data_IF_664777476309
#
_entry.id   IF_664777476309
#
_cell.length_a   1.000
_cell.length_b   1.000
_cell.length_c   1.000
_cell.angle_alpha   90.00
_cell.angle_beta   90.00
_cell.angle_gamma   90.00
#
_symmetry.space_group_name_H-M   'P 1'
#
loop_
_entity.id
_entity.type
_entity.pdbx_description
1 polymer ?
#
# COMPACT_ATOMS: atom_id res chain seq x y z
N UNK A 1 -11.51 -38.49 62.44
CA UNK A 1 -10.93 -39.43 61.33
C UNK A 1 -9.45 -38.94 61.28
N UNK A 2 -8.50 -39.58 61.41
CA UNK A 2 -7.17 -39.91 61.34
C UNK A 2 -6.38 -39.14 59.93
N UNK A 3 -5.63 -37.98 59.36
CA UNK A 3 -4.42 -38.78 58.61
C UNK A 3 -3.32 -37.71 58.90
N UNK A 4 -2.71 -38.30 60.14
CA UNK A 4 -1.10 -37.62 60.16
C UNK A 4 0.06 -37.63 58.81
N UNK A 5 0.21 -37.15 57.91
CA UNK A 5 1.43 -37.41 57.25
C UNK A 5 3.19 -36.49 57.95
N UNK A 6 3.99 -37.58 58.46
CA UNK A 6 5.16 -37.69 58.95
C UNK A 6 5.82 -36.62 57.54
N UNK A 7 6.61 -35.46 58.35
CA UNK A 7 7.80 -34.65 57.66
C UNK A 7 9.01 -35.04 58.86
N UNK A 8 9.98 -36.50 57.48
CA UNK A 8 11.11 -36.96 59.08
C UNK A 8 12.16 -35.56 58.82
N UNK A 9 12.36 -35.52 60.34
CA UNK A 9 13.54 -35.18 60.70
C UNK A 9 15.14 -35.92 60.81
N UNK A 10 15.64 -35.48 59.60
CA UNK A 10 17.38 -36.45 59.38
C UNK A 10 18.04 -35.38 60.48
N UNK A 11 18.44 -36.35 62.17
CA UNK A 11 19.25 -35.57 63.02
C UNK A 11 20.18 -36.32 62.88
N UNK A 12 21.30 -35.07 62.48
CA UNK A 12 22.94 -35.58 62.33
C UNK A 12 23.48 -34.72 63.08
N UNK A 13 23.42 -35.12 64.18
CA UNK A 13 24.64 -34.65 65.40
C UNK A 13 25.81 -34.95 64.85
N UNK A 14 26.92 -34.34 64.39
CA UNK A 14 27.86 -33.94 64.35
C UNK A 14 28.13 -33.64 65.85
N UNK A 15 29.34 -33.48 66.75
CA UNK A 15 29.35 -33.14 67.97
C UNK A 15 30.38 -31.83 67.41
N UNK A 16 30.41 -30.70 68.28
CA UNK A 16 32.10 -30.31 68.61
C UNK A 16 32.65 -29.28 67.49
N UNK A 17 32.86 -28.01 67.44
CA UNK A 17 33.20 -27.08 68.35
C UNK A 17 33.60 -25.50 67.70
N UNK A 18 32.45 -24.52 68.10
CA UNK A 18 32.98 -23.33 67.52
C UNK A 18 31.45 -21.97 67.63
N UNK A 19 32.09 -21.42 68.67
CA UNK A 19 31.23 -20.60 69.24
C UNK A 19 31.35 -19.29 68.40
N UNK A 20 30.57 -18.74 68.08
CA UNK A 20 30.36 -16.88 67.78
C UNK A 20 28.69 -16.59 68.65
N UNK A 21 28.24 -15.68 69.36
CA UNK A 21 27.55 -14.57 69.80
C UNK A 21 26.24 -14.47 69.01
N UNK A 22 24.87 -14.11 69.02
CA UNK A 22 24.20 -13.41 68.36
C UNK A 22 24.20 -12.35 68.75
N UNK A 23 23.80 -10.75 67.97
CA UNK A 23 23.06 -9.77 68.54
C UNK A 23 21.99 -9.64 67.84
N UNK A 24 20.68 -9.34 68.34
CA UNK A 24 19.71 -8.20 68.28
C UNK A 24 19.67 -7.57 66.98
N UNK A 25 19.33 -8.20 65.86
CA UNK A 25 18.63 -6.87 64.39
C UNK A 25 17.41 -6.03 65.02
N UNK A 26 16.74 -4.83 65.31
CA UNK A 26 15.63 -4.06 65.48
C UNK A 26 14.90 -4.10 64.23
N UNK A 27 13.65 -4.33 64.13
CA UNK A 27 12.68 -4.00 63.32
C UNK A 27 13.07 -2.77 62.44
N UNK A 28 13.41 -2.57 61.03
CA UNK A 28 13.31 -1.22 59.98
C UNK A 28 13.22 -1.47 59.22
N UNK A 29 11.73 -0.47 59.27
CA UNK A 29 11.23 -0.96 57.45
C UNK A 29 11.64 -1.08 56.16
N UNK A 30 11.07 -2.47 55.50
CA UNK A 30 11.34 -2.46 54.39
C UNK A 30 9.75 -2.49 53.88
N UNK A 31 9.48 -1.55 53.26
CA UNK A 31 8.35 -1.60 52.43
C UNK A 31 8.65 -2.14 51.24
N UNK A 32 8.05 -3.75 50.67
CA UNK A 32 8.17 -3.88 49.88
C UNK A 32 7.35 -4.07 48.71
N UNK A 33 7.50 -2.54 48.18
CA UNK A 33 6.99 -2.39 47.04
C UNK A 33 7.01 -3.13 46.03
N UNK A 34 6.32 -4.19 45.35
CA UNK A 34 6.34 -5.06 44.97
C UNK A 34 5.78 -4.06 43.28
N UNK A 35 6.79 -3.84 42.93
CA UNK A 35 6.80 -2.98 41.24
C UNK A 35 5.69 -3.92 40.43
N UNK A 36 4.88 -4.71 40.66
CA UNK A 36 4.06 -5.15 39.38
C UNK A 36 4.41 -4.73 38.14
N UNK A 37 5.24 -4.99 37.09
CA UNK A 37 5.41 -4.95 35.67
C UNK A 37 4.52 -5.67 34.80
N UNK A 38 3.23 -4.60 35.00
CA UNK A 38 2.09 -5.03 34.07
C UNK A 38 2.78 -4.82 32.61
N UNK A 39 3.12 -5.94 31.92
CA UNK A 39 3.54 -6.43 30.40
C UNK A 39 1.70 -5.61 29.93
N UNK A 40 1.92 -4.24 29.19
CA UNK A 40 0.64 -4.13 28.59
C UNK A 40 1.28 -4.93 26.85
N UNK A 41 0.47 -5.61 26.64
CA UNK A 41 0.61 -6.44 25.60
C UNK A 41 -0.04 -5.27 24.36
N UNK A 42 0.51 -4.33 24.00
CA UNK A 42 -0.24 -2.98 23.24
C UNK A 42 -0.61 -3.85 21.50
N UNK A 43 -2.08 -4.44 21.19
CA UNK A 43 -2.18 -4.73 20.02
C UNK A 43 -2.25 -3.70 19.18
N UNK A 44 -1.50 -4.00 18.18
CA UNK A 44 -1.56 -2.77 16.72
C UNK A 44 -2.53 -3.06 16.16
N UNK A 45 -3.61 -2.46 16.12
CA UNK A 45 -4.77 -2.30 15.09
C UNK A 45 -4.26 -2.01 13.50
N UNK A 46 -4.82 -3.05 12.41
CA UNK A 46 -3.77 -3.23 10.98
C UNK A 46 -4.83 -2.77 10.45
N UNK A 47 -4.83 -2.19 9.47
CA UNK A 47 -5.78 -1.67 8.19
C UNK A 47 -5.66 -1.70 6.98
N UNK A 48 -6.27 -2.29 5.59
CA UNK A 48 -6.31 -3.02 4.60
C UNK A 48 -6.15 -1.78 3.44
N UNK A 49 -5.61 -1.89 2.60
CA UNK A 49 -6.14 -1.52 1.01
C UNK A 49 -6.79 -2.17 0.12
N UNK A 50 -7.92 -2.02 -0.25
CA UNK A 50 -8.22 -2.86 -1.59
C UNK A 50 -8.92 -2.03 -2.36
N UNK A 51 -8.08 -2.75 -3.77
CA UNK A 51 -8.44 -2.04 -4.84
C UNK A 51 -9.30 -2.94 -5.76
N UNK A 52 -10.19 -2.16 -5.75
CA UNK A 52 -11.46 -2.74 -7.08
C UNK A 52 -11.16 -2.17 -8.43
N UNK A 53 -10.83 -3.38 -9.42
CA UNK A 53 -10.58 -2.23 -11.04
C UNK A 53 -12.13 -2.46 -11.75
N UNK A 54 -13.06 -2.19 -11.61
CA UNK A 54 -14.24 -1.82 -11.96
C UNK A 54 -14.50 -1.75 -13.21
N UNK A 55 -14.19 -3.14 -13.50
CA UNK A 55 -14.20 -3.23 -15.52
C UNK A 55 -12.49 -3.11 -16.02
N UNK A 56 -11.52 -2.56 -15.11
CA UNK A 56 -10.04 -2.46 -15.66
C UNK A 56 -9.50 -3.54 -15.40
N UNK A 57 -8.65 -3.93 -16.17
CA UNK A 57 -7.47 -5.02 -16.34
C UNK A 57 -6.25 -4.24 -16.54
N UNK A 58 -5.57 -5.24 -15.91
CA UNK A 58 -3.89 -4.94 -15.64
C UNK A 58 -2.99 -5.24 -14.33
N UNK A 59 -2.02 -4.69 -13.89
CA UNK A 59 -1.00 -5.00 -12.57
C UNK A 59 -1.63 -4.00 -11.70
N UNK A 60 -1.79 -4.10 -10.41
CA UNK A 60 -2.25 -3.45 -9.44
C UNK A 60 -0.45 -4.17 -8.18
N UNK A 61 -0.43 -3.20 -7.42
CA UNK A 61 0.84 -3.39 -6.59
C UNK A 61 -0.31 -3.18 -5.31
N UNK A 62 -0.15 -4.36 -4.58
CA UNK A 62 -0.81 -4.25 -3.28
C UNK A 62 -0.13 -3.94 -1.95
N UNK A 63 -0.94 -3.41 -1.20
CA UNK A 63 0.00 -3.01 -0.02
C UNK A 63 -0.25 -4.22 1.34
N UNK A 64 0.64 -4.28 1.78
CA UNK A 64 0.21 -5.05 3.16
C UNK A 64 -0.56 -4.09 4.24
N UNK A 65 -0.97 -4.82 4.95
CA UNK A 65 -1.68 -4.27 6.26
C UNK A 65 -0.98 -3.33 7.23
N UNK A 66 -1.54 -2.25 7.38
CA UNK A 66 -0.68 -0.88 8.26
C UNK A 66 -1.21 -0.66 9.14
N UNK A 67 -0.52 0.15 10.10
CA UNK A 67 -1.10 0.64 11.30
C UNK A 67 -1.15 2.41 10.98
N UNK A 68 -2.36 2.88 11.53
CA UNK A 68 -2.56 4.53 11.65
C UNK A 68 -1.58 4.76 11.32
N UNK A 69 -1.43 6.04 11.09
CA UNK A 69 0.05 7.09 10.57
C UNK A 69 0.81 6.42 10.16
N UNK A 70 1.02 5.01 9.69
CA UNK A 70 2.26 4.76 9.11
C UNK A 70 1.96 5.49 7.48
N UNK A 71 3.27 5.71 6.69
CA UNK A 71 3.20 6.04 5.18
C UNK A 71 2.87 4.96 3.84
N UNK A 72 1.31 4.89 3.63
CA UNK A 72 1.33 4.28 2.34
C UNK A 72 1.22 4.63 1.15
N UNK A 73 1.83 3.86 -0.10
CA UNK A 73 1.72 4.85 -1.68
C UNK A 73 0.42 3.21 -2.16
N UNK A 74 -0.19 4.22 -3.00
CA UNK A 74 -1.22 3.77 -3.16
C UNK A 74 -0.61 3.09 -4.93
N UNK A 75 -1.32 1.83 -5.53
CA UNK A 75 -0.62 1.81 -6.95
C UNK A 75 -0.47 2.55 -8.04
N UNK A 76 0.88 2.59 -8.88
CA UNK A 76 0.98 3.48 -9.43
C UNK A 76 0.86 3.20 -11.36
N UNK A 77 0.51 1.55 -11.42
CA UNK A 77 -0.10 1.18 -12.57
C UNK A 77 -0.99 1.79 -12.70
N UNK A 78 -1.50 1.97 -14.51
CA UNK A 78 -2.37 2.49 -15.24
C UNK A 78 -3.16 1.23 -15.36
N UNK A 79 -4.27 0.68 -15.25
CA UNK A 79 -5.32 0.22 -15.48
C UNK A 79 -5.97 0.58 -17.05
N UNK A 80 -5.98 -0.68 -17.82
CA UNK A 80 -6.32 -0.73 -19.19
C UNK A 80 -8.04 -1.27 -19.15
N UNK A 81 -8.48 0.04 -20.19
CA UNK A 81 -10.01 0.07 -20.32
C UNK A 81 -10.60 0.75 -21.73
N UNK A 82 -11.17 -0.20 -22.71
CA UNK A 82 -11.52 0.22 -23.86
C UNK A 82 -12.33 1.65 -23.93
N UNK A 83 -11.50 2.93 -25.05
CA UNK A 83 -12.02 3.67 -24.64
C UNK A 83 -11.56 4.74 -23.49
N UNK A 84 -11.03 4.34 -22.62
CA UNK A 84 -11.09 5.04 -21.37
C UNK A 84 -9.21 4.75 -20.78
N UNK A 85 -8.55 5.85 -20.03
CA UNK A 85 -7.28 6.02 -19.71
C UNK A 85 -8.16 6.22 -18.16
N UNK A 86 -7.50 5.16 -16.90
CA UNK A 86 -7.29 5.23 -15.19
C UNK A 86 -7.05 6.56 -15.21
N UNK A 87 -7.30 7.64 -14.91
CA UNK A 87 -6.69 8.86 -14.27
C UNK A 87 -6.29 9.01 -13.20
N UNK A 88 -7.01 8.36 -12.24
CA UNK A 88 -6.93 8.30 -10.67
C UNK A 88 -7.54 7.38 -9.78
N UNK A 89 -7.23 7.39 -8.39
CA UNK A 89 -7.94 6.03 -7.59
C UNK A 89 -8.87 7.12 -6.55
N UNK A 90 -10.29 6.74 -6.81
CA UNK A 90 -11.16 7.40 -5.81
C UNK A 90 -11.39 6.54 -4.73
N UNK A 91 -12.05 6.62 -3.27
CA UNK A 91 -12.46 6.18 -2.13
C UNK A 91 -14.14 6.08 -1.93
N UNK A 92 -14.39 7.07 -3.18
CA UNK A 92 -15.74 7.58 -3.41
C UNK A 92 -16.42 8.94 -2.27
N UNK A 93 -15.09 9.23 -1.50
CA UNK A 93 -15.35 10.55 -1.24
C UNK A 93 -13.68 11.64 -1.77
N UNK A 94 -12.58 11.34 -2.05
CA UNK A 94 -11.43 11.83 -1.99
C UNK A 94 -11.03 11.22 -3.60
N UNK A 95 -10.41 11.99 -4.14
CA UNK A 95 -9.84 11.57 -5.53
C UNK A 95 -8.19 11.06 -5.52
N UNK A 96 -6.99 10.47 -5.58
CA UNK A 96 -5.71 10.10 -5.50
C UNK A 96 -5.03 9.60 -6.35
N UNK A 97 -4.05 10.54 -7.08
CA UNK A 97 -3.21 10.02 -7.66
C UNK A 97 -2.57 9.03 -7.87
N UNK A 98 -2.25 8.19 -8.96
CA UNK A 98 -1.49 6.58 -9.24
C UNK A 98 -0.19 7.46 -8.66
N UNK A 99 0.12 6.24 -7.67
CA UNK A 99 1.70 6.34 -6.81
C UNK A 99 1.71 7.68 -5.43
N UNK A 100 0.53 8.00 -5.40
CA UNK A 100 0.36 8.71 -4.20
C UNK A 100 0.38 8.54 -3.33
N UNK A 101 1.12 8.96 -1.79
CA UNK A 101 1.57 8.31 -0.71
C UNK A 101 0.22 9.13 0.29
N UNK A 102 0.06 8.79 1.28
CA UNK A 102 -0.52 8.92 2.13
C UNK A 102 -0.71 8.54 3.95
N UNK A 103 -0.97 8.90 4.82
CA UNK A 103 -0.75 8.29 6.21
C UNK A 103 -2.01 7.80 6.44
N UNK A 104 -1.42 6.30 6.61
CA UNK A 104 -2.46 5.28 6.70
C UNK A 104 -4.05 6.01 8.03
N UNK A 105 -5.13 5.71 7.41
CA UNK A 105 -6.24 6.18 8.27
C UNK A 105 -6.20 5.16 9.66
N UNK A 106 -7.50 5.75 10.37
CA UNK A 106 -7.88 4.81 11.41
C UNK A 106 -9.10 3.94 10.77
N UNK A 107 -8.85 3.45 9.63
CA UNK A 107 -10.30 2.60 9.15
C UNK A 107 -9.32 1.74 7.79
N UNK A 108 -9.95 1.34 6.98
CA UNK A 108 -10.08 0.27 5.80
C UNK A 108 -10.30 1.41 5.16
N UNK A 109 -9.49 1.34 3.63
CA UNK A 109 -9.58 2.14 2.40
C UNK A 109 -10.36 0.69 0.75
N UNK A 110 -10.96 1.73 0.63
CA UNK A 110 -11.50 0.55 -1.08
C UNK A 110 -11.31 1.35 -1.65
N UNK A 111 -10.01 1.10 -2.96
CA UNK A 111 -10.44 2.12 -4.24
C UNK A 111 -11.00 1.58 -4.98
N UNK A 112 -11.35 2.59 -6.07
CA UNK A 112 -11.73 2.17 -7.58
C UNK A 112 -11.23 3.50 -9.05
N UNK A 113 -10.73 2.73 -9.91
CA UNK A 113 -10.12 3.75 -10.62
C UNK A 113 -11.55 4.89 -11.48
N UNK A 114 -10.92 5.94 -10.74
CA UNK A 114 -11.31 7.16 -12.05
C UNK A 114 -11.05 6.91 -13.31
N UNK A 115 -11.93 6.60 -14.19
CA UNK A 115 -11.97 6.41 -15.34
C UNK A 115 -11.95 7.77 -16.10
N UNK A 116 -11.50 8.72 -17.39
CA UNK A 116 -11.92 9.39 -18.57
C UNK A 116 -11.89 8.81 -19.51
N UNK A 117 -12.55 9.18 -20.21
CA UNK A 117 -13.03 8.78 -21.54
C UNK A 117 -11.92 9.39 -22.65
N UNK A 118 -11.57 8.41 -23.82
CA UNK A 118 -10.17 8.52 -24.46
C UNK A 118 -11.01 8.68 -26.19
N UNK A 119 -10.41 8.96 -27.17
CA UNK A 119 -10.99 9.12 -28.60
C UNK A 119 -9.97 8.74 -28.98
N UNK A 120 -9.99 7.62 -30.15
CA UNK A 120 -9.23 6.75 -31.27
C UNK A 120 -8.86 8.04 -32.32
N UNK A 121 -7.04 8.57 -32.15
CA UNK A 121 -6.56 8.93 -33.05
C UNK A 121 -5.92 7.97 -34.36
N UNK A 122 -7.14 7.95 -35.39
CA UNK A 122 -6.39 6.69 -36.82
C UNK A 122 -5.42 7.77 -37.87
N UNK A 123 -4.57 7.46 -38.20
CA UNK A 123 -4.29 7.89 -39.95
C UNK A 123 -4.60 6.55 -40.51
N UNK A 124 -5.22 7.54 -41.78
CA UNK A 124 -4.90 6.80 -42.98
C UNK A 124 -3.54 6.13 -43.65
N UNK A 125 -3.91 4.74 -44.31
CA UNK A 125 -2.75 3.93 -44.79
C UNK A 125 -1.71 5.61 -46.27
N UNK A 126 -0.80 5.54 -46.19
CA UNK A 126 -0.23 6.51 -46.67
C UNK A 126 0.91 5.93 -47.80
N UNK A 127 0.55 4.67 -47.93
CA UNK A 127 1.39 3.80 -49.01
C UNK A 127 1.15 4.18 -50.62
N UNK A 128 -0.17 4.57 -50.61
CA UNK A 128 -0.16 5.22 -52.11
C UNK A 128 0.59 7.08 -52.23
N UNK A 129 1.06 7.83 -50.82
CA UNK A 129 1.87 8.51 -51.05
C UNK A 129 2.91 8.93 -51.10
N UNK A 130 3.86 7.24 -50.96
CA UNK A 130 5.15 7.10 -51.15
C UNK A 130 5.46 6.99 -49.88
N UNK A 131 4.52 6.53 -48.41
CA UNK A 131 4.74 6.78 -47.06
C UNK A 131 4.76 5.40 -46.64
N UNK A 132 6.08 4.62 -46.83
CA UNK A 132 5.56 3.34 -45.82
C UNK A 132 5.89 3.08 -44.52
N UNK A 133 6.26 4.24 -43.38
CA UNK A 133 5.83 3.92 -42.36
C UNK A 133 4.47 4.61 -41.98
N UNK A 134 3.74 3.87 -41.03
CA UNK A 134 2.19 3.61 -41.05
C UNK A 134 2.63 4.95 -39.95
N UNK A 135 2.32 5.94 -39.52
CA UNK A 135 1.40 6.64 -38.49
C UNK A 135 1.03 5.72 -37.42
N UNK A 136 1.41 5.85 -36.10
CA UNK A 136 0.81 5.08 -35.00
C UNK A 136 -0.33 5.79 -34.79
N UNK A 137 -1.42 4.90 -34.71
CA UNK A 137 -2.69 5.34 -34.05
C UNK A 137 -2.32 5.36 -32.68
N UNK A 138 -3.37 6.35 -32.08
CA UNK A 138 -3.14 6.52 -30.60
C UNK A 138 -4.42 6.75 -29.79
N UNK A 139 -4.67 7.27 -28.66
CA UNK A 139 -5.48 7.61 -27.82
C UNK A 139 -5.28 9.02 -26.95
N UNK A 140 -6.06 9.85 -27.26
CA UNK A 140 -5.92 10.86 -26.26
C UNK A 140 -6.87 11.61 -25.71
N UNK A 141 -6.88 12.13 -24.62
CA UNK A 141 -7.87 12.94 -23.59
C UNK A 141 -8.88 14.32 -24.22
N UNK A 142 -10.18 14.03 -24.27
CA UNK A 142 -10.84 14.94 -24.48
C UNK A 142 -9.89 16.82 -24.73
N UNK A 143 -10.10 17.63 -25.22
CA UNK A 143 -9.20 18.59 -24.99
C UNK A 143 -7.75 18.66 -25.14
N UNK A 144 -6.90 17.81 -25.93
CA UNK A 144 -5.68 17.31 -25.95
C UNK A 144 -5.58 17.77 -27.15
N UNK A 145 -4.06 18.40 -27.27
CA UNK A 145 -3.76 19.21 -28.86
C UNK A 145 -3.11 18.07 -29.15
N UNK A 146 -3.41 17.32 -30.56
CA UNK A 146 -2.68 17.09 -31.30
C UNK A 146 -1.97 17.20 -32.37
N UNK A 147 -0.83 16.99 -32.43
CA UNK A 147 -0.08 17.80 -33.84
C UNK A 147 0.48 16.52 -34.78
N UNK A 148 -0.89 16.76 -35.89
CA UNK A 148 -0.37 16.21 -36.95
C UNK A 148 0.76 16.24 -37.88
N UNK A 149 1.71 15.22 -37.89
CA UNK A 149 2.97 15.09 -38.80
C UNK A 149 3.06 16.40 -39.94
N UNK A 150 4.33 16.48 -39.71
CA UNK A 150 4.36 17.66 -41.08
C UNK A 150 5.64 16.72 -41.86
N UNK A 151 5.04 16.53 -43.01
CA UNK A 151 6.29 15.44 -43.68
C UNK A 151 5.59 16.02 -45.04
N UNK A 152 6.87 15.88 -46.04
CA UNK A 152 6.56 16.20 -47.12
C UNK A 152 5.43 14.75 -47.54
N UNK A 153 4.39 14.80 -48.37
CA UNK A 153 3.91 13.47 -48.80
C UNK A 153 3.79 14.02 -50.44
N UNK A 154 3.80 13.14 -51.51
CA UNK A 154 2.93 13.02 -52.82
C UNK A 154 1.85 11.86 -53.50
N UNK A 155 1.24 11.98 -54.32
CA UNK A 155 0.52 11.02 -54.91
C UNK A 155 0.40 11.87 -56.31
N UNK A 156 1.30 10.95 -57.29
CA UNK A 156 1.89 11.57 -58.32
C UNK A 156 2.68 13.08 -58.78
N UNK A 157 1.79 13.71 -59.08
CA UNK A 157 2.22 15.40 -59.48
C UNK A 157 1.61 16.67 -57.99
N UNK A 158 0.62 15.64 -57.19
CA UNK A 158 0.33 16.46 -56.28
C UNK A 158 1.27 16.17 -54.56
N UNK A 159 1.17 17.76 -54.36
CA UNK A 159 2.08 17.70 -53.06
C UNK A 159 1.37 17.66 -52.12
N UNK A 160 1.47 17.43 -50.67
CA UNK A 160 0.81 17.10 -49.32
C UNK A 160 0.44 18.94 -48.80
N UNK A 161 -0.71 19.36 -48.82
CA UNK A 161 -1.42 20.63 -48.55
C UNK A 161 -2.40 20.52 -47.17
N UNK A 162 -1.98 19.61 -46.46
CA UNK A 162 -2.49 19.35 -44.91
C UNK A 162 -3.24 18.03 -45.09
N UNK A 163 -3.78 18.09 -43.53
CA UNK A 163 -4.46 17.05 -43.36
C UNK A 163 -6.24 17.51 -42.98
N UNK A 164 -7.10 16.56 -43.48
CA UNK A 164 -8.37 16.72 -43.16
C UNK A 164 -8.97 15.75 -42.10
N UNK A 165 -9.91 15.70 -41.26
CA UNK A 165 -9.89 15.41 -39.71
C UNK A 165 -11.28 15.57 -39.95
N UNK A 166 -12.17 13.87 -40.19
CA UNK A 166 -13.35 13.64 -40.02
C UNK A 166 -13.76 13.74 -37.90
N UNK A 167 -14.66 14.45 -38.04
CA UNK A 167 -15.48 14.51 -36.64
C UNK A 167 -16.43 13.52 -36.62
#
# INVERSE_FOLDING_TARGET
>A
MKRNRLLTLICICALTAGTLQAPLVFAEDAEQTTDETKTQISQDTLYTITYIKDGGVGKIDENEPAKKGTKVTFSSWALRKDGYSHYAWTDGEHTYRRGESISMPAHDIVLRPVWRRTFKVTYEKLEDYGYTTPFQDGSVAPGTQIYLPNIPMHKGDSIFNGWYVNG
#
